data_IF_376909703011
#
_entry.id   IF_376909703011
#
_cell.length_a   1.000
_cell.length_b   1.000
_cell.length_c   1.000
_cell.angle_alpha   90.00
_cell.angle_beta   90.00
_cell.angle_gamma   90.00
#
_symmetry.space_group_name_H-M   'P 1'
#
loop_
_entity.id
_entity.type
_entity.pdbx_description
1 polymer ?
#
# COMPACT_ATOMS: atom_id res chain seq x y z
N UNK A 1 20.38 -4.97 15.51
CA UNK A 1 19.98 -5.92 14.88
C UNK A 1 18.89 -5.67 14.24
N UNK A 2 17.97 -4.99 14.06
CA UNK A 2 17.09 -4.62 13.09
C UNK A 2 17.80 -4.08 11.42
N UNK A 3 18.58 -2.78 12.16
CA UNK A 3 19.47 -1.56 11.26
C UNK A 3 20.11 -2.71 10.01
N UNK A 4 20.84 -3.85 10.90
CA UNK A 4 21.85 -4.51 10.10
C UNK A 4 21.34 -5.27 9.25
N UNK A 5 20.05 -5.97 9.56
CA UNK A 5 19.05 -7.15 8.51
C UNK A 5 18.40 -6.04 7.83
N UNK A 6 18.24 -5.29 7.52
CA UNK A 6 17.54 -4.33 6.83
C UNK A 6 18.75 -3.65 5.94
N UNK A 7 20.05 -3.64 6.09
CA UNK A 7 21.43 -3.03 5.12
C UNK A 7 21.68 -4.36 4.52
N UNK A 8 21.85 -5.73 4.98
CA UNK A 8 22.23 -6.60 4.33
C UNK A 8 20.89 -7.05 3.46
N UNK A 9 19.81 -7.08 3.80
CA UNK A 9 19.03 -7.13 2.54
C UNK A 9 19.17 -6.01 1.38
N UNK A 10 19.19 -5.10 1.77
CA UNK A 10 19.55 -3.54 0.88
C UNK A 10 20.81 -4.06 -0.29
N UNK A 11 21.69 -4.58 0.62
CA UNK A 11 22.55 -4.76 -0.44
C UNK A 11 22.76 -5.88 -1.20
N UNK A 12 22.04 -6.82 -0.98
CA UNK A 12 21.83 -8.35 -1.96
C UNK A 12 20.82 -7.79 -2.53
N UNK A 13 19.91 -7.46 -2.87
CA UNK A 13 18.79 -6.66 -3.31
C UNK A 13 19.50 -5.73 -4.78
N UNK A 14 20.80 -4.92 -4.21
CA UNK A 14 21.82 -4.44 -4.93
C UNK A 14 22.47 -5.49 -6.09
N UNK A 15 23.19 -6.26 -5.21
CA UNK A 15 23.87 -7.31 -6.05
C UNK A 15 23.54 -8.26 -6.78
N UNK A 16 22.07 -8.72 -6.43
CA UNK A 16 21.18 -9.62 -6.78
C UNK A 16 20.39 -9.45 -8.27
N UNK A 17 20.71 -7.94 -8.77
CA UNK A 17 20.02 -7.05 -9.80
C UNK A 17 18.06 -7.47 -9.57
N UNK A 18 17.88 -8.13 -8.49
CA UNK A 18 16.49 -8.34 -8.39
C UNK A 18 15.91 -7.34 -7.90
N UNK A 19 16.21 -6.11 -7.44
CA UNK A 19 16.12 -4.44 -7.77
C UNK A 19 14.96 -4.09 -8.87
N UNK A 20 15.47 -4.43 -10.05
CA UNK A 20 15.45 -4.59 -11.39
C UNK A 20 13.93 -5.56 -11.88
N UNK A 21 13.73 -6.46 -11.28
CA UNK A 21 13.02 -7.20 -11.69
C UNK A 21 11.71 -7.05 -10.76
N UNK A 22 11.90 -6.63 -9.49
CA UNK A 22 10.95 -5.71 -8.66
C UNK A 22 10.39 -4.69 -9.32
N UNK A 23 11.01 -3.93 -9.59
CA UNK A 23 10.64 -2.77 -10.37
C UNK A 23 9.61 -2.68 -11.38
N UNK A 24 10.41 -3.79 -12.56
CA UNK A 24 9.28 -4.16 -13.69
C UNK A 24 8.30 -4.44 -13.26
N UNK A 25 8.13 -5.58 -12.43
CA UNK A 25 7.15 -6.48 -11.72
C UNK A 25 5.96 -5.18 -11.37
N UNK A 26 6.61 -4.28 -10.68
CA UNK A 26 5.49 -3.32 -9.47
C UNK A 26 4.75 -2.12 -10.74
N UNK A 27 6.08 -1.66 -11.72
CA UNK A 27 5.86 -0.44 -12.50
C UNK A 27 4.78 -1.04 -13.77
N UNK A 28 4.83 -2.21 -14.21
CA UNK A 28 4.03 -2.78 -15.23
C UNK A 28 2.43 -2.86 -15.27
N UNK A 29 1.73 -3.37 -14.27
CA UNK A 29 0.91 -3.44 -13.07
C UNK A 29 0.38 -1.89 -13.40
N UNK A 30 1.06 -0.97 -13.20
CA UNK A 30 0.41 0.37 -12.75
C UNK A 30 0.70 1.40 -14.20
N UNK A 31 1.24 0.97 -14.97
CA UNK A 31 1.36 1.67 -16.36
C UNK A 31 -0.33 0.83 -16.68
N UNK A 32 -0.11 -0.25 -16.67
CA UNK A 32 -1.59 -0.94 -17.32
C UNK A 32 -2.28 0.25 -16.58
N UNK A 33 -2.79 0.13 -15.29
CA UNK A 33 -3.63 1.51 -14.54
C UNK A 33 -3.81 2.70 -15.06
N UNK A 34 -2.36 2.98 -15.41
CA UNK A 34 -2.67 4.14 -16.33
C UNK A 34 -3.19 4.64 -17.50
N UNK A 35 -2.98 3.61 -18.17
CA UNK A 35 -3.43 3.38 -19.92
C UNK A 35 -4.86 3.09 -19.49
N UNK A 36 -5.29 2.33 -18.87
CA UNK A 36 -6.90 2.11 -18.39
C UNK A 36 -7.68 3.25 -17.98
N UNK A 37 -6.97 4.26 -17.27
CA UNK A 37 -7.81 5.55 -16.56
C UNK A 37 -7.77 6.34 -18.13
N UNK A 38 -6.55 6.45 -18.54
CA UNK A 38 -6.46 6.98 -20.47
C UNK A 38 -7.49 6.89 -21.05
N UNK A 39 -7.71 5.54 -21.28
CA UNK A 39 -8.66 4.69 -21.91
C UNK A 39 -10.16 4.82 -21.51
N UNK A 40 -10.20 4.63 -20.70
CA UNK A 40 -11.69 5.43 -19.98
C UNK A 40 -12.42 7.00 -20.28
N UNK A 41 -11.37 7.48 -20.08
CA UNK A 41 -11.73 9.23 -19.80
C UNK A 41 -11.68 9.46 -21.85
N UNK A 42 -10.65 8.67 -22.51
CA UNK A 42 -10.63 8.79 -24.50
C UNK A 42 -12.36 7.98 -24.49
N UNK A 43 -12.74 6.79 -24.17
CA UNK A 43 -13.62 6.22 -23.98
C UNK A 43 -15.38 7.56 -23.33
N UNK A 44 -14.83 8.64 -23.09
CA UNK A 44 -16.31 9.16 -22.24
C UNK A 44 -16.77 8.29 -21.33
N UNK A 45 -16.21 7.25 -20.89
CA UNK A 45 -17.15 6.30 -19.81
C UNK A 45 -17.55 7.18 -18.47
N UNK A 46 -19.32 6.76 -18.04
CA UNK A 46 -19.54 7.47 -17.04
C UNK A 46 -19.49 7.12 -15.92
N UNK A 47 -18.25 6.36 -15.30
CA UNK A 47 -18.01 6.01 -14.07
C UNK A 47 -16.73 7.16 -13.72
N UNK A 48 -17.09 8.12 -13.06
CA UNK A 48 -15.90 8.66 -12.16
C UNK A 48 -14.55 7.98 -11.68
N UNK A 49 -14.14 7.27 -12.26
CA UNK A 49 -12.19 7.22 -11.78
C UNK A 49 -11.42 8.31 -11.15
N UNK A 50 -11.35 8.17 -9.91
CA UNK A 50 -10.14 9.63 -9.36
C UNK A 50 -9.29 8.62 -9.02
N UNK A 51 -8.42 9.26 -8.59
CA UNK A 51 -7.25 9.37 -7.71
C UNK A 51 -7.33 8.52 -6.82
N UNK A 52 -8.14 8.95 -5.93
CA UNK A 52 -8.52 7.89 -4.64
C UNK A 52 -8.75 6.46 -5.02
N UNK A 53 -9.22 6.21 -6.25
CA UNK A 53 -9.60 4.73 -6.24
C UNK A 53 -8.55 3.99 -6.76
N UNK A 54 -7.16 4.65 -7.14
CA UNK A 54 -5.91 4.26 -8.07
C UNK A 54 -5.20 4.03 -6.66
N UNK A 55 -5.27 4.43 -5.80
CA UNK A 55 -4.61 4.72 -4.11
C UNK A 55 -4.09 3.35 -3.56
N UNK A 56 -5.67 2.68 -3.35
CA UNK A 56 -5.52 1.33 -2.87
C UNK A 56 -4.86 -0.10 -3.94
N UNK A 57 -4.57 0.23 -4.54
CA UNK A 57 -4.32 -0.69 -5.73
C UNK A 57 -2.59 -0.89 -5.60
N UNK A 58 -2.03 0.60 -5.37
CA UNK A 58 -0.78 0.73 -4.59
C UNK A 58 -0.07 -0.63 -3.79
N UNK A 59 -0.86 -0.08 -2.41
CA UNK A 59 -0.74 -1.44 -1.60
C UNK A 59 -0.76 -2.96 -1.76
N UNK A 60 -1.62 -3.12 -2.50
CA UNK A 60 -1.95 -4.09 -3.18
C UNK A 60 -1.10 -4.99 -4.09
N UNK A 61 -0.56 -4.32 -5.38
CA UNK A 61 0.92 -4.83 -6.14
C UNK A 61 2.12 -4.65 -5.00
N UNK A 62 2.59 -4.51 -4.01
CA UNK A 62 2.81 -4.68 -2.86
C UNK A 62 3.28 -5.35 -2.60
N UNK A 63 2.35 -6.56 -2.36
CA UNK A 63 2.70 -7.88 -1.90
C UNK A 63 3.40 -8.53 -2.92
N UNK A 64 3.63 -8.35 -4.22
CA UNK A 64 4.89 -8.83 -5.04
C UNK A 64 6.00 -8.44 -4.72
N UNK A 65 6.58 -7.72 -4.10
CA UNK A 65 7.56 -7.18 -3.62
C UNK A 65 8.06 -8.07 -2.26
N UNK A 66 6.95 -8.47 -1.53
CA UNK A 66 7.77 -9.28 -0.07
C UNK A 66 7.74 -10.40 -0.67
N UNK A 67 6.82 -10.74 -2.03
CA UNK A 67 7.48 -11.95 -2.74
C UNK A 67 8.83 -12.22 -3.36
N UNK A 68 9.37 -11.20 -3.66
CA UNK A 68 10.69 -11.22 -4.62
C UNK A 68 11.47 -11.04 -3.39
N UNK A 69 11.36 -10.05 -2.72
CA UNK A 69 12.38 -10.11 -1.09
C UNK A 69 12.18 -11.25 -0.73
N UNK A 70 11.66 -12.31 -0.40
CA UNK A 70 11.53 -12.92 -0.04
C UNK A 70 12.27 -14.62 -0.96
N UNK A 71 12.22 -14.48 -2.09
CA UNK A 71 12.51 -14.96 -3.04
C UNK A 71 14.37 -15.01 -3.22
N UNK A 72 15.09 -13.94 -2.55
CA UNK A 72 16.55 -13.92 -2.50
C UNK A 72 17.48 -14.80 -2.49
N UNK A 73 16.52 -15.09 -0.87
CA UNK A 73 17.52 -15.51 0.17
C UNK A 73 16.68 -17.35 0.15
N UNK A 74 17.48 -18.58 0.04
CA UNK A 74 16.61 -19.87 1.16
C UNK A 74 16.91 -19.26 2.64
N UNK A 75 15.44 -19.51 3.33
CA UNK A 75 15.39 -19.68 4.82
C UNK A 75 16.37 -20.67 5.44
N UNK A 76 16.46 -21.62 4.52
CA UNK A 76 17.72 -22.44 5.43
C UNK A 76 18.90 -21.90 5.97
N UNK A 77 19.35 -20.95 5.02
CA UNK A 77 20.57 -20.71 5.09
C UNK A 77 20.78 -19.78 6.46
N UNK A 78 19.05 -19.47 6.82
CA UNK A 78 19.14 -18.75 8.23
C UNK A 78 19.02 -19.06 8.80
N UNK A 79 18.70 -20.50 9.58
CA UNK A 79 19.03 -21.15 10.45
C UNK A 79 20.42 -21.09 11.57
N UNK A 80 21.19 -20.99 10.41
CA UNK A 80 22.53 -20.56 11.26
C UNK A 80 23.34 -19.39 12.04
N UNK A 81 21.78 -18.47 12.01
CA UNK A 81 22.13 -17.23 12.73
C UNK A 81 21.04 -16.77 14.14
N UNK A 82 22.17 -16.29 14.68
CA UNK A 82 20.98 -16.47 16.56
C UNK A 82 20.27 -15.07 15.80
N UNK A 83 19.01 -15.07 15.03
CA UNK A 83 17.99 -14.28 14.79
C UNK A 83 16.70 -15.16 14.81
N UNK A 84 15.38 -14.37 15.48
CA UNK A 84 14.47 -14.77 15.66
C UNK A 84 13.65 -14.39 14.38
N UNK A 85 12.80 -15.41 13.83
CA UNK A 85 12.14 -15.00 12.78
C UNK A 85 11.30 -13.70 12.64
N UNK A 86 10.37 -13.89 13.16
CA UNK A 86 9.66 -12.44 13.42
C UNK A 86 10.44 -11.20 13.28
N UNK A 87 12.15 -10.88 13.88
CA UNK A 87 13.14 -10.14 13.11
C UNK A 87 13.38 -10.01 12.15
N UNK A 88 13.19 -10.97 11.53
CA UNK A 88 13.54 -10.86 9.89
C UNK A 88 12.58 -10.72 9.06
N UNK A 89 11.26 -11.31 9.47
CA UNK A 89 9.94 -10.37 8.90
C UNK A 89 9.73 -9.02 8.74
N UNK A 90 9.95 -8.52 10.04
CA UNK A 90 10.27 -6.75 10.33
C UNK A 90 11.01 -6.40 9.33
N UNK A 91 11.81 -6.88 9.47
CA UNK A 91 13.76 -6.12 8.31
C UNK A 91 13.17 -6.17 6.81
N UNK A 92 12.29 -7.76 6.38
CA UNK A 92 11.86 -7.26 5.39
C UNK A 92 10.32 -6.25 5.15
N UNK A 93 9.77 -6.25 5.97
CA UNK A 93 8.79 -5.03 5.82
C UNK A 93 9.22 -4.07 5.60
N UNK A 94 10.14 -3.57 6.43
CA UNK A 94 10.93 -1.91 6.82
C UNK A 94 11.48 -2.09 4.50
N UNK A 95 12.42 -2.99 4.48
CA UNK A 95 12.69 -2.72 3.43
C UNK A 95 11.51 -2.60 2.34
N UNK A 96 10.66 -3.26 2.04
CA UNK A 96 9.43 -3.36 1.23
C UNK A 96 9.23 -2.32 0.85
N UNK A 97 9.19 -1.48 2.07
CA UNK A 97 8.81 0.11 2.56
C UNK A 97 9.23 1.70 2.00
N UNK A 98 10.64 0.89 2.43
CA UNK A 98 11.73 1.92 1.94
C UNK A 98 11.90 1.82 0.35
N UNK A 99 11.77 0.58 -0.07
CA UNK A 99 11.55 0.48 -1.58
C UNK A 99 10.15 1.32 -2.26
N UNK A 100 8.99 0.50 -1.89
CA UNK A 100 7.99 1.06 -2.57
C UNK A 100 7.37 1.83 -2.64
N UNK A 101 7.50 2.93 -1.45
CA UNK A 101 7.28 4.51 -0.69
C UNK A 101 7.18 5.06 -1.88
N UNK A 102 8.74 5.40 -2.62
CA UNK A 102 9.01 6.20 -3.61
C UNK A 102 8.08 6.56 -4.71
N UNK A 103 8.43 4.93 -5.08
CA UNK A 103 7.95 4.70 -6.41
C UNK A 103 6.70 4.74 -6.41
N UNK A 104 5.36 4.50 -5.14
CA UNK A 104 4.42 5.13 -5.11
C UNK A 104 3.54 5.95 -5.63
N UNK A 105 4.69 6.76 -4.49
CA UNK A 105 4.33 8.57 -4.56
C UNK A 105 4.95 8.96 -5.96
N UNK A 106 5.46 8.75 -6.81
CA UNK A 106 6.04 8.91 -8.24
C UNK A 106 5.35 8.79 -9.19
N UNK A 107 4.69 7.38 -8.78
CA UNK A 107 3.15 6.98 -9.97
C UNK A 107 1.81 7.98 -9.13
N UNK A 108 1.42 7.85 -8.07
CA UNK A 108 0.32 9.03 -7.72
C UNK A 108 0.67 10.24 -8.19
N UNK A 109 1.77 10.90 -8.23
CA UNK A 109 2.01 12.21 -8.60
C UNK A 109 1.71 12.20 -10.37
N UNK A 110 2.05 11.43 -11.10
CA UNK A 110 2.20 11.55 -12.34
C UNK A 110 0.78 11.02 -12.75
N UNK A 111 -0.01 10.85 -11.94
CA UNK A 111 -1.62 9.87 -12.08
C UNK A 111 -2.32 11.17 -11.94
N UNK A 112 -2.21 12.07 -10.79
CA UNK A 112 -2.80 13.07 -10.29
C UNK A 112 -2.29 14.22 -11.42
N UNK A 113 -1.26 14.24 -11.97
CA UNK A 113 -1.19 15.01 -13.39
C UNK A 113 -2.56 14.72 -14.59
N UNK A 114 -2.25 13.17 -15.24
CA UNK A 114 -2.85 12.97 -15.89
C UNK A 114 -4.18 12.73 -15.88
N UNK A 115 -4.83 12.90 -14.23
CA UNK A 115 -6.24 12.94 -13.84
C UNK A 115 -6.80 14.12 -13.79
N UNK A 116 -5.81 15.37 -13.84
CA UNK A 116 -5.96 16.92 -13.32
C UNK A 116 -6.45 16.93 -11.76
N UNK A 117 -6.27 15.91 -10.85
CA UNK A 117 -6.03 15.75 -9.89
C UNK A 117 -5.51 15.98 -8.08
N UNK A 118 -4.55 17.08 -8.71
CA UNK A 118 -3.26 17.32 -7.63
C UNK A 118 -4.01 17.73 -6.29
N UNK A 119 -4.82 17.93 -6.39
CA UNK A 119 -5.73 18.35 -5.23
C UNK A 119 -6.03 17.24 -4.14
N UNK A 120 -6.21 15.75 -4.93
CA UNK A 120 -6.16 14.84 -4.08
C UNK A 120 -5.02 14.05 -3.84
N UNK A 121 -4.16 14.45 -4.31
CA UNK A 121 -2.47 14.22 -3.52
C UNK A 121 -2.52 13.23 -2.10
N UNK A 122 -2.54 14.31 -1.44
CA UNK A 122 -2.64 14.37 -0.38
C UNK A 122 -3.30 12.74 0.43
N UNK A 123 -4.44 13.24 0.00
CA UNK A 123 -5.89 11.85 0.53
C UNK A 123 -5.04 10.66 -0.19
N UNK A 124 -5.13 11.21 -1.35
CA UNK A 124 -4.54 9.55 -2.18
C UNK A 124 -3.07 8.96 -1.16
N UNK A 125 -2.22 9.47 -0.47
CA UNK A 125 -0.85 9.10 0.14
C UNK A 125 -1.01 8.75 1.36
N UNK A 126 -2.13 9.06 1.63
CA UNK A 126 -2.87 8.73 3.00
C UNK A 126 -3.23 7.10 2.85
N UNK A 127 -3.85 7.15 1.78
CA UNK A 127 -4.78 5.77 1.75
C UNK A 127 -3.72 4.98 1.03
N UNK A 128 -2.84 5.21 -0.04
CA UNK A 128 -1.48 4.32 -0.22
C UNK A 128 -0.61 3.64 1.14
N UNK A 129 -0.20 4.81 1.66
CA UNK A 129 0.35 4.38 3.03
C UNK A 129 -0.44 3.56 3.94
N UNK A 130 -1.76 3.62 4.37
CA UNK A 130 -2.50 2.80 4.92
C UNK A 130 -2.68 1.71 4.25
N UNK A 131 -2.97 1.61 3.35
CA UNK A 131 -2.94 0.31 2.67
C UNK A 131 -1.68 -0.48 2.54
N UNK A 132 -0.76 0.19 1.97
CA UNK A 132 0.54 -0.49 2.19
C UNK A 132 1.12 -0.88 3.23
N UNK A 133 0.67 -0.43 4.39
CA UNK A 133 0.78 -1.12 5.75
C UNK A 133 0.34 -2.39 6.11
N UNK A 134 -1.38 -1.82 5.54
CA UNK A 134 -1.98 -3.22 5.66
C UNK A 134 -1.99 -4.49 4.83
N UNK A 135 -1.58 -4.38 3.61
CA UNK A 135 -1.24 -5.47 3.01
C UNK A 135 0.31 -6.26 3.66
N UNK A 136 1.27 -5.48 3.42
CA UNK A 136 2.32 -5.91 3.85
C UNK A 136 2.46 -6.69 4.99
N UNK A 137 1.78 -6.43 6.26
CA UNK A 137 1.69 -7.19 7.43
C UNK A 137 0.63 -7.82 7.26
N UNK A 138 -0.35 -7.99 6.85
CA UNK A 138 -1.41 -9.08 6.27
C UNK A 138 -0.23 -10.36 5.63
N UNK A 139 0.05 -10.01 4.57
CA UNK A 139 0.85 -10.55 4.05
C UNK A 139 2.29 -11.29 4.61
N UNK A 140 2.77 -10.71 5.34
CA UNK A 140 4.10 -11.39 6.18
C UNK A 140 3.78 -12.27 7.83
N UNK A 141 2.10 -12.06 7.87
CA UNK A 141 1.20 -12.28 8.65
C UNK A 141 1.12 -13.87 8.58
N UNK A 142 -0.03 -13.86 6.90
CA UNK A 142 -0.01 -15.37 6.34
C UNK A 142 0.68 -15.92 5.68
N UNK A 143 1.58 -15.74 5.18
CA UNK A 143 2.69 -16.42 4.40
C UNK A 143 3.85 -16.59 4.78
N UNK A 144 4.56 -15.66 6.20
CA UNK A 144 5.64 -15.57 6.25
C UNK A 144 6.90 -15.58 5.47
N UNK A 145 8.09 -16.46 5.81
CA UNK A 145 9.28 -16.13 5.10
C UNK A 145 9.06 -17.13 3.55
N UNK A 146 8.38 -17.94 3.19
CA UNK A 146 8.27 -18.40 2.19
C UNK A 146 6.84 -18.13 0.96
N UNK A 147 6.26 -17.23 1.14
CA UNK A 147 5.30 -16.37 0.10
C UNK A 147 4.88 -17.15 -1.14
N UNK A 148 6.12 -17.77 -2.17
CA UNK A 148 5.62 -18.56 -3.18
C UNK A 148 5.14 -19.75 -2.76
N UNK A 149 5.51 -20.08 -1.95
CA UNK A 149 5.03 -21.73 -1.48
C UNK A 149 3.39 -21.59 -0.65
N UNK A 150 3.47 -20.36 0.28
CA UNK A 150 2.24 -20.35 1.23
C UNK A 150 1.22 -19.75 -0.34
N UNK A 151 1.67 -19.08 -1.32
CA UNK A 151 0.19 -18.70 -2.02
C UNK A 151 -0.40 -19.94 -2.37
N UNK A 152 0.29 -21.06 -3.22
CA UNK A 152 -0.41 -22.05 -3.49
C UNK A 152 -1.44 -23.17 -2.54
N UNK A 153 -1.00 -22.58 -1.61
CA UNK A 153 -1.69 -23.55 -0.09
C UNK A 153 -3.15 -22.62 -0.28
N UNK A 154 -4.64 -23.12 -0.29
CA UNK A 154 -5.98 -22.93 -0.75
C UNK A 154 -5.94 -22.24 0.38
N UNK A 155 -5.84 -22.76 1.60
CA UNK A 155 -6.33 -22.30 2.62
C UNK A 155 -5.92 -20.67 3.01
N UNK A 156 -4.47 -20.38 3.31
CA UNK A 156 -3.72 -19.11 3.07
C UNK A 156 -4.16 -18.05 1.82
N UNK A 157 -4.02 -18.83 0.64
CA UNK A 157 -4.48 -17.78 -0.54
C UNK A 157 -6.37 -17.33 -0.38
N UNK A 158 -6.53 -18.05 0.11
CA UNK A 158 -8.37 -17.94 0.57
C UNK A 158 -8.74 -16.73 1.67
N UNK A 159 -7.83 -16.83 2.59
CA UNK A 159 -7.49 -15.51 3.88
C UNK A 159 -7.39 -14.65 3.47
N UNK A 160 -5.76 -14.90 2.51
CA UNK A 160 -5.45 -13.55 2.28
C UNK A 160 -6.18 -12.42 0.75
N UNK A 161 -6.93 -13.58 -0.01
CA UNK A 161 -7.86 -12.98 -1.07
C UNK A 161 -8.77 -12.16 0.18
N UNK A 162 -9.51 -12.73 0.69
CA UNK A 162 -10.72 -12.12 1.58
C UNK A 162 -10.26 -10.72 2.18
N UNK A 163 -9.17 -10.66 2.68
CA UNK A 163 -8.48 -10.25 3.69
C UNK A 163 -7.72 -8.79 3.17
N UNK A 164 -7.66 -8.77 1.69
CA UNK A 164 -7.07 -8.06 0.57
C UNK A 164 -8.26 -7.78 -0.47
N UNK A 165 -9.00 -8.08 -1.03
CA UNK A 165 -10.19 -7.66 -1.38
C UNK A 165 -11.27 -6.93 -1.08
N UNK A 166 -11.58 -7.58 0.05
CA UNK A 166 -12.77 -6.76 1.00
C UNK A 166 -12.29 -5.01 1.28
N UNK A 167 -10.95 -4.86 1.68
CA UNK A 167 -10.90 -3.36 1.78
C UNK A 167 -10.76 -2.88 0.80
N UNK A 168 -9.96 -3.46 -0.69
CA UNK A 168 -9.94 -2.66 -1.73
C UNK A 168 -11.39 -2.62 -2.29
N UNK A 169 -11.94 -3.57 -2.67
CA UNK A 169 -13.76 -3.22 -2.84
C UNK A 169 -14.43 -2.15 -1.98
N UNK A 170 -13.78 -2.60 -0.76
CA UNK A 170 -14.56 -1.36 0.08
C UNK A 170 -14.19 0.23 0.08
N UNK A 171 -12.62 0.80 -0.17
CA UNK A 171 -12.32 1.46 -0.78
C UNK A 171 -12.61 2.27 -1.83
N UNK A 172 -12.37 1.06 -2.58
CA UNK A 172 -12.96 1.51 -4.08
C UNK A 172 -14.55 2.36 -4.26
N UNK A 173 -15.39 1.54 -3.68
CA UNK A 173 -16.78 1.87 -3.38
C UNK A 173 -16.77 3.18 -2.85
N UNK A 174 -16.19 3.27 -1.79
CA UNK A 174 -16.18 4.62 -0.67
C UNK A 174 -16.07 5.53 -2.03
N UNK A 175 -14.42 5.58 -2.76
CA UNK A 175 -14.12 6.29 -3.81
C UNK A 175 -14.89 7.28 -4.48
N UNK A 176 -15.90 6.28 -5.24
CA UNK A 176 -17.12 6.82 -5.80
C UNK A 176 -18.66 7.48 -5.09
N UNK A 177 -18.59 6.99 -3.70
CA UNK A 177 -19.86 7.48 -3.24
C UNK A 177 -19.40 8.78 -2.96
N UNK A 178 -18.05 8.77 -2.49
CA UNK A 178 -18.07 9.79 -1.75
C UNK A 178 -16.95 10.69 -2.23
N UNK A 179 -16.54 10.47 -3.67
CA UNK A 179 -15.63 11.77 -4.60
C UNK A 179 -16.00 12.75 -5.12
N UNK A 180 -17.29 13.17 -4.30
CA UNK A 180 -17.47 14.58 -4.52
C UNK A 180 -16.59 15.33 -4.06
N UNK A 181 -15.71 15.64 -4.20
CA UNK A 181 -14.33 16.42 -3.27
C UNK A 181 -14.21 17.46 -3.73
N UNK A 182 -15.58 18.47 -4.05
CA UNK A 182 -15.53 19.76 -4.14
C UNK A 182 -14.81 20.61 -2.66
N UNK A 183 -14.49 20.06 -1.82
CA UNK A 183 -13.80 20.79 -0.97
C UNK A 183 -12.40 20.46 -0.77
N UNK A 184 -11.77 20.36 -1.80
CA UNK A 184 -10.16 19.78 -2.23
C UNK A 184 -10.14 21.10 -3.23
N UNK A 185 -10.99 21.05 -4.10
CA UNK A 185 -11.03 22.20 -5.61
C UNK A 185 -11.40 23.39 -4.26
N UNK A 186 -12.04 23.63 -3.54
CA UNK A 186 -12.36 25.14 -2.69
C UNK A 186 -10.96 25.03 -1.69
N UNK A 187 -10.68 24.21 -1.52
CA UNK A 187 -8.84 23.88 -0.65
C UNK A 187 -7.75 24.40 -1.47
N UNK A 188 -7.84 24.78 -2.58
CA UNK A 188 -7.17 24.69 -3.52
C UNK A 188 -7.03 26.53 -3.43
N UNK A 189 -8.11 26.92 -3.62
CA UNK A 189 -8.33 28.33 -3.83
C UNK A 189 -8.43 29.33 -2.26
N UNK A 190 -8.88 28.39 -1.08
CA UNK A 190 -8.57 28.91 -0.10
C UNK A 190 -7.71 29.24 0.59
N UNK A 191 -6.38 27.90 0.56
CA UNK A 191 -5.02 28.34 0.75
C UNK A 191 -4.49 29.66 -0.46
N UNK A 192 -5.02 29.80 -1.35
CA UNK A 192 -4.29 30.88 -2.30
C UNK A 192 -5.21 32.32 -2.09
N UNK A 193 -5.94 32.38 -1.33
CA UNK A 193 -7.05 33.83 -1.02
C UNK A 193 -6.50 33.61 0.59
N UNK A 194 -6.58 32.79 1.83
CA UNK A 194 -6.25 32.92 2.85
C UNK A 194 -4.78 32.58 3.71
N UNK A 195 -4.31 32.15 3.24
CA UNK A 195 -3.11 31.50 3.12
C UNK A 195 -3.16 30.45 3.99
N UNK A 196 -1.89 29.90 5.18
CA UNK A 196 -2.00 28.76 6.08
C UNK A 196 -3.19 29.14 7.52
N UNK A 197 -3.64 30.47 7.06
CA UNK A 197 -4.79 30.55 8.41
C UNK A 197 -6.14 30.38 7.69
N UNK A 198 -6.31 29.84 6.44
CA UNK A 198 -7.49 29.42 6.26
C UNK A 198 -8.18 27.86 7.08
N UNK A 199 -9.38 28.40 7.92
CA UNK A 199 -9.89 28.47 9.04
C UNK A 199 -10.76 26.83 8.35
N UNK A 200 -10.21 25.70 8.32
CA UNK A 200 -10.81 24.26 7.94
C UNK A 200 -12.10 23.92 8.13
N UNK A 201 -12.72 24.65 9.14
CA UNK A 201 -13.60 24.28 10.20
C UNK A 201 -15.36 24.65 9.31
N UNK A 202 -14.95 25.54 8.14
CA UNK A 202 -16.90 26.33 8.16
C UNK A 202 -17.17 25.34 6.70
N UNK A 203 -16.44 24.47 6.49
CA UNK A 203 -16.84 23.47 5.29
C UNK A 203 -16.87 21.83 5.74
N UNK A 204 -16.34 21.31 6.59
CA UNK A 204 -16.35 19.93 7.39
C UNK A 204 -17.38 19.79 7.74
N UNK A 205 -18.36 20.72 8.29
CA UNK A 205 -19.35 20.82 9.12
C UNK A 205 -21.16 20.05 8.24
N UNK A 206 -21.05 21.03 6.95
CA UNK A 206 -22.44 21.30 6.26
C UNK A 206 -22.26 20.27 5.00
N UNK A 207 -21.51 19.89 4.48
CA UNK A 207 -20.95 19.79 3.16
C UNK A 207 -21.03 17.53 2.87
N UNK A 208 -21.80 17.36 2.00
CA UNK A 208 -21.59 15.86 1.91
C UNK A 208 -20.30 15.05 1.16
N UNK A 209 -19.28 16.31 0.86
CA UNK A 209 -17.85 16.26 0.57
C UNK A 209 -16.80 16.02 2.17
N UNK A 210 -17.39 16.32 3.15
CA UNK A 210 -16.56 16.11 4.15
C UNK A 210 -17.11 15.14 5.44
N UNK A 211 -18.60 14.42 5.02
CA UNK A 211 -18.24 12.76 5.06
C UNK A 211 -17.56 11.78 4.14
N UNK A 212 -17.18 12.78 2.67
CA UNK A 212 -16.12 11.74 1.98
C UNK A 212 -14.93 11.75 2.64
N UNK A 213 -14.08 12.88 3.14
CA UNK A 213 -12.59 12.94 3.45
C UNK A 213 -13.09 11.99 4.50
N UNK A 214 -14.21 12.42 5.88
CA UNK A 214 -13.83 11.64 7.02
C UNK A 214 -13.87 9.70 7.03
N UNK A 215 -14.77 9.50 5.67
CA UNK A 215 -14.96 7.94 5.41
C UNK A 215 -13.56 7.28 5.23
N UNK A 216 -12.69 8.19 4.28
CA UNK A 216 -11.75 7.71 3.94
C UNK A 216 -10.69 7.60 4.56
N UNK A 217 -10.51 8.65 5.17
CA UNK A 217 -9.69 8.51 6.55
C UNK A 217 -9.70 8.00 7.90
N UNK A 218 -11.30 7.20 8.39
CA UNK A 218 -11.64 6.62 8.84
C UNK A 218 -10.87 5.04 8.74
N UNK A 219 -11.51 4.71 7.42
CA UNK A 219 -10.95 3.49 6.57
C UNK A 219 -9.54 3.20 6.68
N UNK A 220 -8.56 4.37 6.32
CA UNK A 220 -7.13 4.52 6.33
C UNK A 220 -6.66 4.44 7.74
N UNK A 221 -7.66 5.26 8.72
CA UNK A 221 -7.40 4.77 10.26
C UNK A 221 -7.53 2.86 10.79
N UNK A 222 -8.42 2.48 10.23
CA UNK A 222 -8.61 0.90 10.76
C UNK A 222 -7.87 0.12 9.80
N UNK A 223 -7.31 0.73 8.77
CA UNK A 223 -6.26 -0.31 8.05
C UNK A 223 -5.16 -0.07 8.62
N UNK A 224 -4.59 0.65 9.27
CA UNK A 224 -3.70 1.54 10.18
C UNK A 224 -3.76 0.01 11.58
N UNK A 225 -4.58 0.80 12.02
CA UNK A 225 -4.81 -0.30 12.94
C UNK A 225 -4.31 -2.01 13.17
N UNK A 226 -5.29 -2.16 12.12
CA UNK A 226 -5.24 -3.89 11.25
C UNK A 226 -3.35 -3.97 11.10
N UNK A 227 -3.15 -3.54 10.41
CA UNK A 227 -1.84 -3.37 9.86
C UNK A 227 -0.90 -3.37 10.93
N UNK A 228 -0.91 -2.65 12.21
CA UNK A 228 -0.13 -2.49 13.45
C UNK A 228 -0.61 -4.07 14.37
N UNK A 229 -1.67 -4.02 14.53
CA UNK A 229 -2.27 -5.44 14.82
C UNK A 229 -1.70 -6.75 14.66
N UNK A 230 -1.65 -6.78 13.13
CA UNK A 230 -1.21 -8.37 12.47
C UNK A 230 0.75 -7.58 12.89
N UNK A 231 1.32 -6.71 12.80
CA UNK A 231 2.81 -6.60 13.33
C UNK A 231 2.84 -7.16 14.61
N UNK A 232 1.91 -6.89 15.56
CA UNK A 232 2.29 -7.74 16.57
C UNK A 232 1.99 -9.11 16.82
N UNK A 233 0.88 -9.34 16.40
CA UNK A 233 0.39 -11.15 15.83
C UNK A 233 1.47 -11.90 15.24
N UNK A 234 2.68 -11.25 14.55
CA UNK A 234 3.68 -11.72 14.16
C UNK A 234 4.60 -12.63 15.13
N UNK A 235 5.31 -12.11 16.50
CA UNK A 235 5.39 -12.35 17.60
C UNK A 235 4.97 -13.36 18.14
N UNK A 236 3.38 -13.85 18.21
CA UNK A 236 2.88 -15.16 18.52
C UNK A 236 2.59 -16.10 17.87
N UNK A 237 2.70 -15.92 16.44
CA UNK A 237 2.87 -16.40 15.22
C UNK A 237 3.61 -17.70 14.42
N UNK A 238 4.86 -16.68 15.00
CA UNK A 238 5.91 -16.76 14.23
C UNK A 238 7.17 -16.93 15.36
N UNK A 239 6.91 -16.59 16.73
CA UNK A 239 8.13 -16.58 17.55
C UNK A 239 8.62 -17.50 17.64
N UNK A 240 7.77 -18.74 17.70
CA UNK A 240 8.93 -20.36 18.07
C UNK A 240 8.56 -20.96 17.07
N UNK A 241 8.27 -20.58 15.79
CA UNK A 241 8.60 -21.57 14.73
C UNK A 241 10.27 -21.67 14.19
N UNK A 242 10.60 -22.47 13.69
CA UNK A 242 11.90 -23.23 12.83
C UNK A 242 11.81 -22.34 11.58
N UNK A 243 12.47 -22.26 10.62
CA UNK A 243 12.91 -21.62 9.44
C UNK A 243 12.21 -22.37 8.24
N UNK A 244 11.92 -23.94 8.61
CA UNK A 244 11.50 -24.67 7.93
C UNK A 244 10.37 -24.72 8.54
N UNK A 245 9.49 -23.80 7.95
CA UNK A 245 8.31 -24.17 7.17
C UNK A 245 7.12 -23.02 6.20
#
# INVERSE_FOLDING_TARGET
MLRLLVAKDLVDLWRSNTLVKMLISYTVPLLFLLLLAWLVDFASFPIPFNLLSYAPFLGFFGFQFYSWLNGMDSPDYLNGFPVALPQLLRAKIVVYFLITTWISVIFLFVMAMVLDQLWALPAALIVMIANSIYIVSLTALLMGPRPNKAIFDISIMAWFYIGTIIPLLALFLISFTQGDMTIYENWGQMVSEEGLNATTSVLVEENAAGKGLRGILGVSAGLIILGIAFLMMLNRRWGRRPFEN
#
